data_IF_909012498985
#
_entry.id   IF_909012498985
#
_cell.length_a   1.000
_cell.length_b   1.000
_cell.length_c   1.000
_cell.angle_alpha   90.00
_cell.angle_beta   90.00
_cell.angle_gamma   90.00
#
_symmetry.space_group_name_H-M   'P 1'
#
loop_
_entity.id
_entity.type
_entity.pdbx_description
1 polymer ?
#
# COMPACT_ATOMS: atom_id res chain seq x y z
N UNK A 1 8.58 9.36 -31.85
CA UNK A 1 6.79 9.92 -31.15
C UNK A 1 6.25 9.16 -29.70
N UNK A 2 7.16 7.71 -29.53
CA UNK A 2 6.67 6.92 -28.20
C UNK A 2 7.50 7.73 -27.14
N UNK A 3 8.97 8.28 -27.16
CA UNK A 3 10.14 8.28 -26.51
C UNK A 3 9.28 9.94 -25.97
N UNK A 4 8.78 10.73 -26.16
CA UNK A 4 8.32 12.14 -25.90
C UNK A 4 7.37 11.44 -25.22
N UNK A 5 6.30 10.64 -25.35
CA UNK A 5 5.06 9.83 -24.67
C UNK A 5 5.43 9.58 -23.39
N UNK A 6 6.76 9.10 -23.48
CA UNK A 6 7.10 8.02 -22.01
C UNK A 6 7.46 9.25 -20.97
N UNK A 7 8.08 10.54 -21.75
CA UNK A 7 9.04 11.47 -21.42
C UNK A 7 8.16 12.00 -20.38
N UNK A 8 6.85 12.84 -20.72
CA UNK A 8 5.69 13.07 -20.31
C UNK A 8 5.19 12.61 -19.67
N UNK A 9 4.65 10.89 -19.69
CA UNK A 9 4.25 10.03 -18.61
C UNK A 9 5.25 10.29 -17.38
N UNK A 10 6.20 9.90 -17.40
CA UNK A 10 7.46 9.79 -16.41
C UNK A 10 7.44 11.16 -15.51
N UNK A 11 7.11 11.88 -15.91
CA UNK A 11 7.50 13.68 -15.69
C UNK A 11 5.97 13.77 -15.03
N UNK A 12 4.65 13.62 -15.60
CA UNK A 12 3.59 13.93 -14.55
C UNK A 12 3.87 13.06 -13.81
N UNK A 13 3.89 11.32 -13.68
CA UNK A 13 3.66 10.32 -12.55
C UNK A 13 5.58 11.18 -11.39
N UNK A 14 6.19 11.30 -11.58
CA UNK A 14 7.24 12.06 -10.74
C UNK A 14 6.70 13.74 -10.19
N UNK A 15 5.60 14.27 -11.29
CA UNK A 15 5.58 15.44 -10.44
C UNK A 15 4.11 15.03 -9.41
N UNK A 16 3.54 13.73 -10.14
CA UNK A 16 2.24 13.54 -8.69
C UNK A 16 3.29 13.29 -7.37
N UNK A 17 4.08 12.43 -7.37
CA UNK A 17 4.57 11.88 -6.68
C UNK A 17 5.77 13.08 -5.54
N UNK A 18 6.00 14.17 -6.49
CA UNK A 18 7.02 15.19 -5.54
C UNK A 18 5.76 15.86 -4.93
N UNK A 19 4.25 15.96 -5.83
CA UNK A 19 3.19 16.99 -5.05
C UNK A 19 3.14 16.05 -3.65
N UNK A 20 2.94 14.95 -3.86
CA UNK A 20 2.56 14.33 -2.44
C UNK A 20 3.56 14.07 -1.77
N UNK A 21 4.66 13.99 -2.20
CA UNK A 21 5.98 14.52 -0.89
C UNK A 21 6.34 15.70 -0.31
N UNK A 22 5.69 17.10 -1.00
CA UNK A 22 6.04 18.13 -0.83
C UNK A 22 4.68 18.85 0.15
N UNK A 23 3.50 18.49 -0.87
CA UNK A 23 2.22 19.27 -0.38
C UNK A 23 1.28 18.48 0.30
N UNK A 24 1.17 17.08 -0.28
CA UNK A 24 0.42 15.59 0.34
C UNK A 24 -0.20 16.22 1.57
N UNK A 25 -1.59 16.59 2.01
CA UNK A 25 -2.02 16.54 3.16
C UNK A 25 -1.92 15.40 3.26
N UNK A 26 -1.18 15.12 5.02
CA UNK A 26 -1.08 14.25 5.44
C UNK A 26 -2.48 13.22 5.86
N UNK A 27 -3.43 13.83 6.07
CA UNK A 27 -4.43 13.51 6.33
C UNK A 27 -5.43 12.99 5.48
N UNK A 28 -5.31 13.10 4.15
CA UNK A 28 -5.25 12.71 2.93
C UNK A 28 -4.55 11.45 2.07
N UNK A 29 -3.55 11.46 2.51
CA UNK A 29 -3.00 10.12 2.29
C UNK A 29 -3.32 8.66 3.46
N UNK A 30 -3.24 9.24 4.69
CA UNK A 30 -4.30 8.10 5.68
C UNK A 30 -5.53 7.96 5.20
N UNK A 31 -6.69 8.99 5.38
CA UNK A 31 -7.67 8.65 4.40
C UNK A 31 -7.69 7.41 3.02
N UNK A 32 -6.97 8.13 2.29
CA UNK A 32 -6.48 7.12 0.96
C UNK A 32 -5.96 5.70 1.46
N UNK A 33 -5.34 5.62 2.24
CA UNK A 33 -4.54 4.16 2.86
C UNK A 33 -5.81 3.52 3.55
N UNK A 34 -6.30 4.07 4.49
CA UNK A 34 -7.91 3.65 4.90
C UNK A 34 -8.86 3.53 4.34
N UNK A 35 -9.16 4.37 3.37
CA UNK A 35 -10.36 3.58 2.34
C UNK A 35 -10.82 2.30 2.39
N UNK A 36 -10.23 1.59 2.04
CA UNK A 36 -10.50 0.70 1.04
C UNK A 36 -10.87 -0.41 2.95
N UNK A 37 -10.11 -0.18 3.84
CA UNK A 37 -10.39 -0.87 4.78
C UNK A 37 -11.15 0.02 5.43
N UNK A 38 -11.93 1.26 5.12
CA UNK A 38 -13.19 2.05 5.55
C UNK A 38 -14.16 1.80 5.03
N UNK A 39 -14.37 0.98 3.75
CA UNK A 39 -15.16 0.08 2.85
C UNK A 39 -15.10 -1.08 3.18
N UNK A 40 -14.05 -2.19 3.75
CA UNK A 40 -14.17 -3.37 3.76
C UNK A 40 -15.08 -3.36 5.33
N UNK A 41 -14.26 -2.47 6.49
CA UNK A 41 -14.75 -2.32 7.74
C UNK A 41 -16.44 -1.75 7.86
N UNK A 42 -16.38 -0.60 6.86
CA UNK A 42 -18.26 -0.39 6.64
C UNK A 42 -19.08 -1.52 5.99
N UNK A 43 -18.69 -2.56 5.19
CA UNK A 43 -19.61 -3.39 4.69
C UNK A 43 -19.73 -4.71 5.75
N UNK A 44 -18.75 -5.03 6.65
CA UNK A 44 -18.68 -6.03 7.50
C UNK A 44 -19.73 -5.17 9.23
N UNK A 45 -19.35 -3.67 9.24
CA UNK A 45 -19.56 -3.24 10.76
C UNK A 45 -21.63 -3.62 10.10
N UNK A 46 -21.93 -3.82 9.22
CA UNK A 46 -23.52 -4.12 8.79
C UNK A 46 -23.55 -5.49 9.87
N UNK A 47 -22.37 -6.31 10.37
CA UNK A 47 -22.72 -7.30 11.02
C UNK A 47 -22.02 -7.18 12.29
N UNK A 48 -21.53 -5.95 13.35
CA UNK A 48 -20.74 -5.98 14.10
C UNK A 48 -21.14 -4.66 14.55
N UNK A 49 -22.28 -3.93 15.44
CA UNK A 49 -23.41 -3.55 15.91
C UNK A 49 -21.98 -2.93 17.22
N UNK A 50 -20.02 -2.68 17.77
CA UNK A 50 -19.29 -2.64 18.66
C UNK A 50 -18.68 -1.61 18.49
N UNK A 51 -18.69 0.03 19.03
CA UNK A 51 -17.78 0.67 19.17
C UNK A 51 -16.79 1.56 18.26
N UNK A 52 -17.07 0.92 16.99
CA UNK A 52 -16.11 1.74 15.67
C UNK A 52 -16.96 2.99 15.27
N UNK A 53 -18.05 2.98 15.36
CA UNK A 53 -18.97 4.10 15.05
C UNK A 53 -18.62 5.17 15.61
N UNK A 54 -17.97 5.44 16.61
CA UNK A 54 -17.87 6.50 17.25
C UNK A 54 -16.78 7.43 16.41
N UNK A 55 -15.37 6.15 16.76
CA UNK A 55 -14.60 6.99 15.84
C UNK A 55 -14.81 7.44 14.33
N UNK A 56 -15.69 7.13 13.56
CA UNK A 56 -16.03 7.69 12.14
C UNK A 56 -17.17 8.97 12.21
N UNK A 57 -18.02 8.69 13.29
CA UNK A 57 -18.97 10.31 13.85
C UNK A 57 -17.99 12.17 13.82
N UNK A 58 -17.09 11.41 14.50
CA UNK A 58 -16.28 12.72 15.16
C UNK A 58 -15.10 13.23 13.78
N UNK A 59 -14.89 12.19 12.86
CA UNK A 59 -13.79 13.18 11.66
C UNK A 59 -14.73 14.06 11.23
N UNK A 60 -14.49 15.44 11.73
CA UNK A 60 -15.13 16.40 10.93
C UNK A 60 -15.40 16.61 9.85
N UNK A 61 -16.34 16.17 8.66
CA UNK A 61 -16.72 16.55 7.39
C UNK A 61 -15.76 17.28 6.86
N UNK A 62 -15.02 18.54 7.29
CA UNK A 62 -14.24 19.59 7.44
C UNK A 62 -13.01 19.17 6.97
N UNK A 63 -12.34 17.87 7.58
CA UNK A 63 -11.10 17.20 7.78
C UNK A 63 -11.59 16.52 6.15
N UNK A 64 -12.24 15.64 5.77
CA UNK A 64 -12.55 14.70 4.58
C UNK A 64 -12.56 15.82 3.69
N UNK A 65 -13.30 17.30 3.74
CA UNK A 65 -13.56 18.22 2.82
C UNK A 65 -11.90 18.83 2.38
N UNK A 66 -11.06 19.08 3.45
CA UNK A 66 -9.77 19.62 3.44
C UNK A 66 -8.83 19.03 2.91
N UNK A 67 -8.92 17.58 2.90
CA UNK A 67 -8.14 16.26 1.91
C UNK A 67 -8.06 16.63 1.08
N UNK A 68 -9.33 16.80 0.36
CA UNK A 68 -10.10 16.21 -1.13
C UNK A 68 -8.95 17.10 -1.91
N UNK A 69 -8.27 18.44 -2.22
CA UNK A 69 -7.40 18.74 -2.89
C UNK A 69 -5.85 18.03 -2.89
N UNK A 70 -5.82 17.32 -1.83
CA UNK A 70 -4.15 16.98 -1.84
C UNK A 70 -4.53 15.10 -2.50
N UNK A 71 -5.31 14.63 -1.99
CA UNK A 71 -6.17 13.61 -3.10
C UNK A 71 -6.03 13.62 -4.35
N UNK A 72 -7.15 14.75 -4.93
CA UNK A 72 -7.45 14.85 -6.45
C UNK A 72 -6.36 15.64 -6.91
N UNK A 73 -5.51 16.19 -6.31
CA UNK A 73 -4.24 16.83 -7.03
C UNK A 73 -3.41 15.61 -7.81
N UNK A 74 -2.84 15.18 -7.06
CA UNK A 74 -1.76 13.71 -7.47
C UNK A 74 -2.51 12.79 -8.59
N UNK A 75 -3.90 12.26 -8.35
CA UNK A 75 -4.49 11.50 -8.95
C UNK A 75 -4.70 12.05 -9.91
N UNK A 76 -5.28 13.26 -10.43
CA UNK A 76 -5.60 13.67 -12.28
C UNK A 76 -4.24 13.74 -12.63
N UNK A 77 -2.84 14.23 -11.89
CA UNK A 77 -2.23 14.27 -12.58
C UNK A 77 -1.31 12.97 -13.25
N UNK A 78 -1.65 12.22 -12.09
CA UNK A 78 -1.19 11.10 -12.36
C UNK A 78 -2.52 10.17 -13.65
N UNK A 79 -3.15 10.68 -13.31
CA UNK A 79 -4.58 10.33 -14.67
C UNK A 79 -4.24 10.80 -15.84
N UNK A 80 -3.67 11.92 -16.12
CA UNK A 80 -2.73 12.66 -17.40
C UNK A 80 -1.71 11.56 -17.66
N UNK A 81 -1.16 11.41 -16.83
CA UNK A 81 0.43 10.67 -17.10
C UNK A 81 -0.07 9.41 -17.33
N UNK A 82 -1.49 8.30 -17.05
CA UNK A 82 -1.52 7.42 -17.73
C UNK A 82 -2.30 7.54 -19.25
N UNK A 83 -2.94 8.71 -19.14
CA UNK A 83 -3.23 9.06 -20.61
C UNK A 83 -2.36 9.65 -21.33
N UNK A 84 -0.94 10.02 -21.31
CA UNK A 84 -0.33 9.93 -21.90
C UNK A 84 0.87 9.03 -22.34
N UNK A 85 0.47 7.86 -21.75
CA UNK A 85 1.31 6.65 -21.94
C UNK A 85 0.83 6.20 -23.62
N UNK A 86 1.81 5.70 -24.25
CA UNK A 86 1.22 4.99 -25.67
C UNK A 86 0.63 3.73 -25.16
N UNK A 87 -0.61 3.92 -26.19
CA UNK A 87 -1.18 2.58 -25.94
C UNK A 87 -0.02 1.05 -25.88
N UNK A 88 0.63 1.13 -26.53
CA UNK A 88 1.68 0.36 -26.42
C UNK A 88 1.76 -0.21 -24.94
N UNK A 89 1.80 -1.43 -24.79
CA UNK A 89 2.48 -2.15 -23.68
C UNK A 89 3.61 -1.63 -23.05
N UNK A 90 4.05 -0.83 -21.80
CA UNK A 90 4.91 -0.87 -20.87
C UNK A 90 5.94 -1.41 -21.15
N UNK A 91 5.94 -2.52 -21.04
CA UNK A 91 6.72 -3.68 -21.45
C UNK A 91 7.33 -4.49 -22.42
N UNK A 92 6.42 -3.54 -23.34
CA UNK A 92 5.84 -4.26 -24.95
C UNK A 92 7.70 -4.29 -25.68
N UNK A 93 8.70 -3.61 -25.17
CA UNK A 93 10.31 -3.97 -25.68
C UNK A 93 10.86 -4.72 -24.45
N UNK A 94 10.66 -5.31 -23.48
CA UNK A 94 11.52 -6.33 -22.77
C UNK A 94 11.36 -7.65 -23.58
N UNK A 95 12.51 -8.32 -23.56
CA UNK A 95 12.38 -9.75 -23.64
C UNK A 95 11.21 -10.77 -22.74
N UNK A 96 10.42 -12.04 -23.03
CA UNK A 96 9.55 -12.34 -22.25
C UNK A 96 10.64 -13.27 -20.67
N UNK A 97 11.78 -13.47 -20.94
CA UNK A 97 12.37 -14.07 -19.79
C UNK A 97 12.57 -12.61 -18.68
N UNK A 98 12.53 -11.64 -19.39
CA UNK A 98 12.69 -10.49 -19.03
C UNK A 98 11.85 -9.86 -17.67
N UNK A 99 10.60 -10.24 -18.72
CA UNK A 99 9.07 -10.06 -18.09
C UNK A 99 9.34 -10.93 -17.02
N UNK A 100 8.84 -11.94 -17.45
CA UNK A 100 9.06 -13.05 -16.31
C UNK A 100 9.86 -12.66 -14.93
N UNK A 101 10.50 -12.44 -15.05
CA UNK A 101 12.57 -12.21 -13.99
C UNK A 101 11.83 -10.84 -13.03
N UNK A 102 11.30 -9.89 -13.98
CA UNK A 102 10.58 -8.82 -12.96
C UNK A 102 9.09 -8.80 -12.51
N UNK A 103 8.46 -10.23 -13.16
CA UNK A 103 7.47 -10.14 -12.32
C UNK A 103 7.31 -11.29 -11.44
N UNK A 104 8.18 -12.33 -10.70
CA UNK A 104 8.92 -12.94 -9.92
C UNK A 104 9.72 -11.96 -8.76
N UNK A 105 10.67 -11.47 -9.54
CA UNK A 105 11.46 -10.83 -8.37
C UNK A 105 10.48 -9.70 -7.60
N UNK A 106 9.64 -9.13 -8.50
CA UNK A 106 8.69 -7.84 -7.92
C UNK A 106 7.76 -8.66 -6.79
N UNK A 107 6.87 -9.62 -7.21
CA UNK A 107 6.07 -10.71 -6.47
C UNK A 107 6.65 -11.24 -5.25
N UNK A 108 7.93 -11.80 -4.96
CA UNK A 108 8.47 -11.77 -4.22
C UNK A 108 8.98 -11.18 -3.02
N UNK A 109 9.47 -9.74 -3.47
CA UNK A 109 9.67 -8.81 -2.60
C UNK A 109 8.43 -8.53 -1.95
N UNK A 110 7.49 -7.84 -2.47
CA UNK A 110 5.61 -7.87 -2.06
C UNK A 110 5.41 -8.93 -1.30
N UNK A 111 5.56 -10.02 -1.79
CA UNK A 111 5.22 -11.14 -0.42
C UNK A 111 5.95 -11.14 0.57
N UNK A 112 7.24 -11.04 0.67
CA UNK A 112 8.11 -11.31 1.78
C UNK A 112 8.06 -9.39 2.59
N UNK A 113 7.68 -8.00 1.90
CA UNK A 113 7.38 -7.37 2.82
C UNK A 113 5.74 -7.68 3.69
N UNK A 114 5.28 -7.74 2.98
CA UNK A 114 3.60 -8.31 2.86
C UNK A 114 3.13 -9.21 4.54
N UNK A 115 4.19 -10.10 4.30
CA UNK A 115 4.54 -11.26 5.21
C UNK A 115 5.19 -11.02 6.50
N UNK A 116 6.22 -10.14 6.64
CA UNK A 116 7.07 -9.33 7.36
C UNK A 116 6.45 -8.44 8.29
N UNK A 117 5.52 -7.84 8.18
CA UNK A 117 5.21 -6.65 8.85
C UNK A 117 3.88 -7.51 10.09
N UNK A 118 3.19 -8.24 9.49
CA UNK A 118 2.47 -9.33 10.43
C UNK A 118 3.14 -10.28 11.12
N UNK A 119 4.63 -10.61 10.75
CA UNK A 119 5.07 -11.38 11.47
C UNK A 119 5.63 -10.44 12.94
N UNK A 120 6.36 -9.53 12.60
CA UNK A 120 6.50 -8.53 13.29
C UNK A 120 5.74 -8.25 14.69
N UNK A 121 4.21 -7.93 14.29
CA UNK A 121 3.07 -7.69 14.76
C UNK A 121 2.75 -8.72 15.97
N UNK A 122 2.53 -9.88 15.62
CA UNK A 122 2.43 -11.32 15.82
C UNK A 122 3.84 -11.68 16.92
N UNK A 123 4.68 -11.74 16.45
CA UNK A 123 5.76 -11.31 17.32
C UNK A 123 5.55 -10.68 19.00
N UNK A 124 4.90 -9.25 18.54
CA UNK A 124 4.51 -8.57 19.67
C UNK A 124 3.84 -9.33 20.82
N UNK A 125 2.43 -9.82 20.20
CA UNK A 125 1.64 -10.44 20.90
C UNK A 125 2.18 -11.60 21.38
N UNK A 126 2.80 -12.61 21.24
CA UNK A 126 3.45 -13.84 21.78
C UNK A 126 4.73 -13.35 22.83
N UNK A 127 4.86 -12.24 23.19
CA UNK A 127 5.98 -11.76 23.74
C UNK A 127 7.24 -12.08 23.55
N UNK A 128 7.10 -11.71 22.03
CA UNK A 128 9.07 -11.42 21.88
C UNK A 128 9.13 -10.28 22.02
N UNK A 129 10.39 -9.81 22.76
CA UNK A 129 10.46 -8.41 23.02
C UNK A 129 10.13 -7.58 22.03
N UNK A 130 8.93 -6.78 22.27
CA UNK A 130 9.28 -5.45 20.97
C UNK A 130 10.41 -4.71 21.54
N UNK A 131 11.18 -4.11 20.87
CA UNK A 131 12.10 -2.64 21.30
C UNK A 131 10.99 -1.59 21.82
N UNK A 132 9.87 -1.72 21.98
CA UNK A 132 9.04 -0.85 22.75
C UNK A 132 9.59 -1.07 24.26
N UNK A 133 9.94 0.15 24.84
CA UNK A 133 10.44 0.49 26.15
C UNK A 133 8.81 0.07 27.16
N UNK A 134 9.00 -0.74 28.37
CA UNK A 134 8.23 -0.96 28.76
C UNK A 134 6.25 -0.18 29.37
N UNK A 135 6.79 1.22 29.05
CA UNK A 135 6.34 2.55 28.85
C UNK A 135 4.84 2.29 28.28
N UNK A 136 5.38 2.22 26.91
CA UNK A 136 4.23 1.76 25.69
C UNK A 136 3.68 0.60 25.38
N UNK A 137 3.98 -0.34 26.07
CA UNK A 137 3.11 -1.66 26.02
C UNK A 137 1.78 -1.58 26.24
N UNK A 138 0.99 -0.38 27.34
CA UNK A 138 -0.08 -0.37 27.20
C UNK A 138 -1.28 -0.18 25.83
N UNK A 139 -0.56 1.12 25.71
CA UNK A 139 -0.58 1.85 24.72
C UNK A 139 -1.42 0.92 23.23
N UNK A 140 -0.24 0.26 22.98
CA UNK A 140 -0.48 -0.74 21.99
C UNK A 140 -1.29 -2.06 22.35
N UNK A 141 -2.01 -2.32 23.67
CA UNK A 141 -2.60 -3.05 23.90
C UNK A 141 -3.62 -2.66 23.34
N UNK A 142 -4.65 -1.38 23.31
CA UNK A 142 -5.18 -0.70 22.29
C UNK A 142 -5.42 -1.47 21.21
N UNK A 143 -4.52 -1.36 20.24
CA UNK A 143 -3.89 -1.87 18.73
C UNK A 143 -3.66 -3.15 18.53
N UNK A 144 -3.95 -3.79 19.23
CA UNK A 144 -4.07 -5.64 18.92
C UNK A 144 -5.31 -6.24 18.10
N UNK A 145 -6.04 -5.19 17.79
CA UNK A 145 -7.43 -5.90 16.97
C UNK A 145 -6.67 -5.20 15.64
N UNK A 146 -6.05 -3.81 15.45
CA UNK A 146 -5.16 -4.04 13.67
C UNK A 146 -4.70 -4.45 13.87
N UNK A 147 -3.29 -4.71 14.59
CA UNK A 147 -2.48 -6.15 14.90
C UNK A 147 -3.20 -7.44 13.78
N UNK A 148 -3.89 -7.84 14.42
CA UNK A 148 -4.50 -8.96 13.83
C UNK A 148 -5.25 -8.62 12.78
N UNK A 149 -5.99 -7.73 12.56
CA UNK A 149 -6.50 -7.26 10.59
C UNK A 149 -5.68 -7.42 9.98
N UNK A 150 -4.32 -6.30 10.28
CA UNK A 150 -3.49 -6.06 9.72
C UNK A 150 -2.67 -7.86 9.11
N UNK A 151 -2.57 -8.47 10.17
CA UNK A 151 -1.99 -9.58 10.04
C UNK A 151 -2.78 -10.78 8.29
N UNK A 152 -3.83 -10.72 8.62
CA UNK A 152 -4.73 -11.54 7.96
C UNK A 152 -4.50 -10.77 6.59
N UNK A 153 -4.71 -9.53 6.19
CA UNK A 153 -4.82 -8.33 5.45
C UNK A 153 -3.72 -8.66 4.78
N UNK A 154 -2.42 -9.02 4.87
CA UNK A 154 -0.93 -9.23 4.85
C UNK A 154 -1.15 -10.88 4.29
N UNK A 155 -1.98 -11.68 5.21
CA UNK A 155 -1.48 -13.21 4.87
C UNK A 155 -2.51 -13.25 3.11
N UNK A 156 -2.94 -12.33 3.57
CA UNK A 156 -4.23 -12.63 2.04
C UNK A 156 -3.58 -12.13 0.66
N UNK A 157 -3.01 -10.99 1.27
CA UNK A 157 -2.23 -10.16 0.27
C UNK A 157 -0.76 -11.05 -0.25
N UNK A 158 -0.30 -11.36 0.54
CA UNK A 158 0.44 -12.50 0.13
C UNK A 158 0.64 -13.80 -0.71
N UNK A 159 -0.94 -14.16 -0.65
CA UNK A 159 -1.37 -15.40 -1.08
C UNK A 159 -1.53 -14.55 -2.35
N UNK A 160 -2.23 -13.77 -2.73
CA UNK A 160 -2.54 -13.32 -3.99
C UNK A 160 -1.55 -12.28 -4.70
N UNK A 161 -0.47 -12.17 -4.41
CA UNK A 161 0.59 -11.37 -4.96
C UNK A 161 1.19 -13.05 -5.34
N UNK A 162 1.32 -14.10 -4.61
CA UNK A 162 2.31 -14.82 -5.18
C UNK A 162 1.25 -15.96 -6.20
N UNK A 163 0.25 -15.89 -6.10
CA UNK A 163 -1.07 -15.75 -7.41
C UNK A 163 -0.27 -15.33 -8.73
N UNK A 164 0.05 -14.41 -8.49
CA UNK A 164 0.33 -13.38 -9.81
C UNK A 164 1.55 -14.33 -10.53
N UNK A 165 2.77 -15.13 -9.97
CA UNK A 165 3.94 -16.02 -10.31
C UNK A 165 3.31 -17.39 -10.87
N UNK A 166 1.75 -18.12 -10.54
CA UNK A 166 1.75 -19.57 -9.82
C UNK A 166 0.63 -19.47 -11.42
N UNK A 167 0.19 -20.97 -11.45
CA UNK A 167 -0.74 -21.55 -12.69
C UNK A 167 -2.25 -21.33 -11.86
N UNK A 168 -2.20 -21.51 -10.91
CA UNK A 168 -3.29 -21.32 -10.02
C UNK A 168 -3.76 -19.92 -9.64
N UNK A 169 -3.10 -18.66 -9.59
CA UNK A 169 -3.35 -17.39 -9.94
C UNK A 169 -4.30 -17.54 -11.14
N UNK A 170 -3.93 -17.79 -12.19
CA UNK A 170 -4.76 -17.24 -13.61
C UNK A 170 -6.26 -18.05 -13.64
N UNK A 171 -6.37 -18.82 -12.93
CA UNK A 171 -8.01 -19.44 -12.64
C UNK A 171 -8.61 -19.58 -11.20
N UNK A 172 -10.13 -18.90 -11.45
CA UNK A 172 -10.55 -19.25 -9.99
C UNK A 172 -10.10 -20.83 -9.77
N UNK A 173 -11.58 -20.97 -8.45
CA UNK A 173 -11.29 -22.78 -8.53
C UNK A 173 -12.33 -23.02 -9.02
N UNK A 174 -13.51 -22.63 -10.04
CA UNK A 174 -14.45 -23.10 -11.06
C UNK A 174 -13.48 -23.55 -12.30
N UNK A 175 -12.34 -23.27 -12.34
CA UNK A 175 -11.81 -23.60 -13.40
C UNK A 175 -11.68 -22.59 -14.82
N UNK A 176 -12.33 -21.29 -14.52
CA UNK A 176 -12.56 -20.03 -15.40
C UNK A 176 -11.61 -19.33 -15.28
N UNK A 177 -10.90 -18.68 -16.26
CA UNK A 177 -9.62 -18.08 -16.01
C UNK A 177 -9.88 -16.72 -15.61
N UNK A 178 -8.81 -15.98 -14.62
CA UNK A 178 -9.35 -14.92 -14.10
C UNK A 178 -8.87 -13.67 -15.27
N UNK A 179 -9.57 -12.58 -15.35
CA UNK A 179 -9.95 -11.68 -16.21
C UNK A 179 -8.16 -10.59 -16.00
N UNK A 180 -7.35 -10.32 -16.93
CA UNK A 180 -6.21 -9.82 -16.83
C UNK A 180 -6.47 -8.67 -16.29
N UNK A 181 -7.29 -8.36 -16.41
CA UNK A 181 -7.33 -6.31 -16.15
C UNK A 181 -7.86 -6.96 -14.77
N UNK A 182 -8.76 -7.83 -14.12
CA UNK A 182 -9.05 -7.59 -12.61
C UNK A 182 -7.82 -7.83 -11.86
N UNK A 183 -6.65 -8.91 -11.60
CA UNK A 183 -5.74 -8.88 -11.23
C UNK A 183 -4.21 -7.75 -11.53
N UNK A 184 -4.72 -7.35 -12.79
CA UNK A 184 -3.68 -6.33 -12.74
C UNK A 184 -4.51 -4.94 -11.72
N UNK A 185 -5.20 -4.72 -12.01
CA UNK A 185 -6.41 -3.07 -11.50
C UNK A 185 -6.31 -3.70 -9.74
N UNK A 186 -6.37 -4.64 -9.79
CA UNK A 186 -6.55 -5.11 -7.88
C UNK A 186 -4.87 -4.93 -7.75
N UNK A 187 -4.15 -5.07 -8.13
CA UNK A 187 -2.51 -5.17 -7.80
C UNK A 187 -2.15 -3.71 -7.51
N UNK A 188 -2.02 -3.14 -8.45
CA UNK A 188 -1.86 -1.53 -9.09
C UNK A 188 -3.04 -0.70 -7.99
N UNK A 189 -4.73 -1.10 -7.55
CA UNK A 189 -5.30 -0.64 -6.44
C UNK A 189 -4.54 -0.19 -5.09
N UNK A 190 -4.24 -1.52 -4.19
CA UNK A 190 -3.63 -2.08 -3.55
C UNK A 190 -2.64 -1.57 -2.86
N UNK A 191 -1.39 -1.88 -4.43
CA UNK A 191 -0.05 -1.54 -4.20
C UNK A 191 0.37 0.56 -4.28
N UNK A 192 -0.87 0.88 -4.51
CA UNK A 192 -0.86 2.59 -4.44
C UNK A 192 -1.51 3.08 -3.02
N UNK A 193 -2.57 2.23 -2.57
CA UNK A 193 -2.64 2.68 -1.26
C UNK A 193 -1.78 2.35 -0.11
N UNK A 194 -1.09 1.32 -0.11
CA UNK A 194 0.07 0.82 0.58
C UNK A 194 1.32 1.65 0.07
N UNK A 195 1.46 2.14 -0.80
CA UNK A 195 2.47 3.08 -1.57
C UNK A 195 2.11 4.00 -0.78
N UNK A 196 0.74 4.71 -0.38
CA UNK A 196 0.47 6.39 -0.27
C UNK A 196 0.59 6.27 1.80
N UNK A 197 0.21 4.75 2.09
CA UNK A 197 0.04 4.96 3.66
C UNK A 197 1.61 5.14 4.08
N UNK A 198 2.58 4.17 3.49
CA UNK A 198 4.27 4.18 3.57
C UNK A 198 4.60 5.50 3.56
N UNK A 199 4.40 6.32 2.46
CA UNK A 199 4.51 8.12 2.00
C UNK A 199 4.71 8.75 3.27
N UNK A 200 3.10 8.74 3.23
CA UNK A 200 2.68 9.74 4.58
C UNK A 200 3.05 8.80 6.30
N UNK A 201 3.69 7.70 6.33
CA UNK A 201 4.42 7.51 7.58
C UNK A 201 5.80 8.11 7.59
N UNK A 202 6.80 7.44 6.69
CA UNK A 202 8.05 8.44 5.70
C UNK A 202 7.92 9.80 6.46
N UNK A 203 7.00 10.38 6.00
CA UNK A 203 6.89 12.09 5.80
C UNK A 203 6.49 12.29 7.20
N UNK A 204 5.58 11.88 8.04
CA UNK A 204 5.40 12.44 9.45
C UNK A 204 6.33 11.90 10.34
N UNK A 205 7.49 11.05 9.77
CA UNK A 205 8.36 10.54 10.89
C UNK A 205 9.39 11.90 10.98
N UNK A 206 9.58 12.27 9.49
CA UNK A 206 10.72 13.20 8.75
C UNK A 206 10.35 14.59 9.14
N UNK A 207 9.14 15.11 9.23
CA UNK A 207 8.41 15.95 9.48
C UNK A 207 7.77 16.47 10.81
N UNK A 208 8.21 15.68 11.41
CA UNK A 208 7.24 16.01 13.25
C UNK A 208 5.70 16.65 12.64
N UNK A 209 5.40 15.65 11.75
CA UNK A 209 3.98 16.19 11.41
C UNK A 209 3.33 15.41 12.54
N UNK A 210 2.63 15.85 13.57
CA UNK A 210 1.46 15.13 14.61
C UNK A 210 0.69 14.53 14.41
N UNK A 211 0.26 13.14 14.44
CA UNK A 211 -0.60 12.48 13.85
C UNK A 211 -1.97 13.45 14.63
N UNK A 212 -2.68 12.95 13.40
CA UNK A 212 -4.40 13.56 13.97
C UNK A 212 -4.24 12.92 14.80
N UNK A 213 -4.96 14.58 15.72
CA UNK A 213 -5.70 14.49 17.17
C UNK A 213 -7.09 13.02 17.28
N UNK A 214 -6.57 12.01 17.14
CA UNK A 214 -7.91 10.72 17.67
C UNK A 214 -8.32 10.65 18.74
N UNK A 215 -9.57 11.62 19.21
CA UNK A 215 -9.82 12.04 20.11
C UNK A 215 -9.62 10.78 21.50
N UNK A 216 -9.31 10.98 22.07
CA UNK A 216 -9.16 10.28 23.72
C UNK A 216 -7.63 9.62 23.59
N UNK A 217 -7.13 9.24 22.81
CA UNK A 217 -5.66 9.12 22.99
C UNK A 217 -4.87 9.34 21.73
N UNK A 218 -3.79 10.76 21.83
CA UNK A 218 -3.09 10.96 20.76
C UNK A 218 -2.00 10.09 20.71
N UNK A 219 -2.36 9.04 19.46
CA UNK A 219 -1.19 8.16 19.14
C UNK A 219 -0.30 9.02 18.39
N UNK A 220 0.31 9.65 19.52
CA UNK A 220 1.42 10.41 18.87
C UNK A 220 2.65 9.61 18.37
N UNK A 221 3.06 9.54 17.39
CA UNK A 221 4.37 8.79 16.87
C UNK A 221 5.38 9.17 17.87
N UNK A 222 5.33 7.87 19.12
CA UNK A 222 6.69 8.10 20.29
C UNK A 222 7.62 8.35 19.95
N UNK A 223 8.25 9.77 20.28
CA UNK A 223 9.72 9.96 19.63
C UNK A 223 9.62 11.26 18.87
N UNK A 224 8.41 11.85 19.04
CA UNK A 224 8.48 13.74 17.94
C UNK A 224 9.26 14.08 19.04
N UNK A 225 9.92 15.01 18.28
CA UNK A 225 11.18 16.03 18.90
C UNK A 225 10.12 17.10 19.69
N UNK A 226 8.90 17.23 19.58
CA UNK A 226 7.93 17.84 19.92
C UNK A 226 7.32 17.51 21.66
N UNK A 227 7.75 16.13 21.98
CA UNK A 227 7.62 15.89 23.34
C UNK A 227 8.45 16.01 24.92
N UNK A 228 8.99 17.02 24.20
CA UNK A 228 9.91 17.58 25.50
C UNK A 228 11.30 16.13 24.90
N UNK A 229 12.34 16.31 26.32
CA UNK A 229 13.31 16.14 26.13
C UNK A 229 12.80 14.43 26.74
N UNK A 230 12.56 13.59 26.04
CA UNK A 230 12.55 12.05 25.87
C UNK A 230 14.26 11.63 25.75
N UNK A 231 14.38 10.93 27.03
CA UNK A 231 15.34 10.34 27.19
C UNK A 231 15.86 9.66 26.00
N UNK A 232 17.61 10.33 25.37
CA UNK A 232 17.47 9.70 24.12
C UNK A 232 17.27 8.58 23.54
N UNK A 233 17.65 7.46 24.39
CA UNK A 233 17.26 5.82 24.18
C UNK A 233 16.13 5.50 23.78
N UNK A 234 15.09 6.14 24.46
CA UNK A 234 13.45 6.40 24.04
C UNK A 234 13.11 6.36 22.68
N UNK A 235 14.23 7.64 22.27
CA UNK A 235 13.87 8.22 20.82
C UNK A 235 14.34 7.24 19.71
N UNK A 236 15.09 6.51 19.98
CA UNK A 236 15.99 5.94 19.13
C UNK A 236 15.22 4.08 19.33
N UNK A 237 14.97 3.84 20.10
CA UNK A 237 14.05 2.38 20.49
C UNK A 237 12.56 2.75 19.75
N UNK A 238 12.34 4.08 19.74
CA UNK A 238 10.64 4.14 19.00
C UNK A 238 10.87 4.05 17.45
N UNK A 239 11.98 4.89 16.94
CA UNK A 239 12.42 4.09 15.54
C UNK A 239 12.38 2.69 15.29
N UNK A 240 12.73 1.71 16.00
CA UNK A 240 12.70 0.54 15.81
C UNK A 240 11.46 0.30 15.42
N UNK A 241 10.53 0.99 16.21
CA UNK A 241 9.66 0.03 16.32
C UNK A 241 8.40 0.61 15.05
N UNK A 242 8.84 1.59 14.54
CA UNK A 242 8.13 1.61 13.45
C UNK A 242 9.10 1.58 11.47
N UNK A 243 9.93 0.37 12.13
CA UNK A 243 11.22 0.54 10.81
C UNK A 243 10.27 -0.69 9.69
N UNK A 244 8.88 -1.54 10.30
CA UNK A 244 7.97 -2.21 9.62
C UNK A 244 7.43 -1.24 8.40
N UNK A 245 6.74 0.23 9.04
CA UNK A 245 5.80 0.89 8.12
C UNK A 245 6.97 1.75 7.50
N UNK A 246 8.39 1.78 7.16
CA UNK A 246 9.34 2.30 6.40
C UNK A 246 9.21 1.60 4.95
N UNK A 247 8.98 0.24 5.28
CA UNK A 247 9.18 -0.78 4.10
C UNK A 247 7.74 -0.56 3.14
N UNK A 248 6.47 -0.06 3.71
CA UNK A 248 5.47 -0.12 3.05
C UNK A 248 5.25 1.14 1.12
N UNK A 249 5.98 1.83 1.23
CA UNK A 249 6.53 2.50 0.06
C UNK A 249 7.06 1.42 -1.38
N UNK A 250 7.96 0.71 -0.91
CA UNK A 250 8.50 -0.44 -1.68
C UNK A 250 7.71 -1.88 -1.90
N UNK A 251 6.83 -1.91 -0.91
CA UNK A 251 5.42 -3.21 -1.01
C UNK A 251 4.86 -2.47 -2.08
N UNK A 252 4.49 -1.67 -1.82
CA UNK A 252 3.32 -1.16 -2.71
C UNK A 252 3.93 -0.59 -4.33
N UNK A 253 5.32 -0.14 -4.17
CA UNK A 253 5.72 -0.27 -5.80
C UNK A 253 6.09 -1.53 -6.39
N UNK A 254 6.40 -2.57 -5.43
CA UNK A 254 6.72 -4.03 -5.74
C UNK A 254 5.15 -4.96 -6.45
N UNK A 255 4.25 -4.36 -5.26
CA UNK A 255 2.98 -4.92 -5.75
C UNK A 255 2.55 -4.32 -7.40
N UNK A 256 2.93 -2.94 -7.55
CA UNK A 256 2.12 -2.13 -8.54
C UNK A 256 2.79 -2.99 -10.18
N UNK A 257 4.24 -2.83 -9.68
CA UNK A 257 5.36 -4.07 -11.01
C UNK A 257 4.64 -4.85 -11.09
N UNK A 258 4.41 -5.81 -10.08
CA UNK A 258 4.07 -7.42 -10.00
C UNK A 258 2.30 -7.38 -11.03
N UNK A 259 1.98 -6.47 -10.51
CA UNK A 259 1.00 -6.63 -11.59
C UNK A 259 0.87 -6.19 -13.01
N UNK A 260 1.28 -5.09 -13.21
CA UNK A 260 2.04 -4.80 -14.55
C UNK A 260 2.64 -5.79 -14.93
N UNK A 261 3.45 -6.32 -14.56
CA UNK A 261 4.71 -7.63 -15.52
C UNK A 261 3.57 -8.58 -15.91
N UNK A 262 2.77 -9.19 -14.36
CA UNK A 262 2.09 -10.05 -14.77
C UNK A 262 1.06 -10.03 -15.79
N UNK A 263 0.22 -8.47 -16.28
CA UNK A 263 -0.87 -8.26 -17.36
C UNK A 263 -0.45 -8.69 -18.21
N UNK A 264 1.19 -8.06 -18.91
CA UNK A 264 2.19 -7.99 -20.26
C UNK A 264 2.68 -9.92 -20.16
N UNK A 265 3.18 -10.38 -19.36
CA UNK A 265 3.26 -11.76 -19.39
C UNK A 265 1.90 -12.57 -19.69
N UNK A 266 1.02 -12.14 -19.33
CA UNK A 266 -0.45 -13.13 -19.75
C UNK A 266 -0.75 -12.74 -21.14
N UNK A 267 -0.81 -11.29 -21.18
CA UNK A 267 -1.36 -11.08 -22.70
C UNK A 267 0.17 -11.86 -23.47
N UNK A 268 1.00 -11.98 -23.78
CA UNK A 268 1.93 -12.55 -25.00
C UNK A 268 1.84 -14.46 -24.64
N UNK A 269 1.43 -14.57 -23.31
CA UNK A 269 1.66 -15.90 -23.41
C UNK A 269 0.04 -16.78 -23.96
N UNK A 270 -1.02 -16.00 -23.86
CA UNK A 270 -1.83 -15.85 -24.73
C UNK A 270 -1.88 -15.77 -26.13
N UNK A 271 -1.87 -14.97 -26.60
CA UNK A 271 -1.29 -14.52 -28.25
C UNK A 271 -0.30 -15.60 -28.73
N UNK A 272 0.60 -16.18 -27.78
CA UNK A 272 0.88 -17.51 -28.39
C UNK A 272 0.29 -18.69 -28.17
N UNK A 273 -0.71 -19.16 -27.47
CA UNK A 273 -1.40 -19.60 -27.92
C UNK A 273 -2.34 -19.83 -28.64
N UNK A 274 -3.06 -18.85 -28.78
CA UNK A 274 -3.61 -18.65 -30.19
C UNK A 274 -3.25 -19.03 -31.22
N UNK A 275 -1.56 -18.43 -31.60
CA UNK A 275 -1.34 -18.61 -33.11
C UNK A 275 -0.42 -20.57 -32.71
N UNK A 276 -0.83 -21.19 -31.87
CA UNK A 276 -0.80 -22.64 -32.06
C UNK A 276 -1.91 -23.00 -32.51
N UNK A 277 -2.81 -22.68 -32.06
CA UNK A 277 -4.28 -23.26 -32.55
C UNK A 277 -4.73 -22.36 -34.16
N UNK A 278 -4.41 -21.78 -34.41
CA UNK A 278 -4.17 -21.17 -35.88
C UNK A 278 -3.92 -22.49 -37.31
N UNK A 279 -4.59 -22.76 -38.15
CA UNK A 279 -4.44 -24.02 -38.88
C UNK A 279 -3.28 -23.34 -40.04
#
# INVERSE_FOLDING_TARGET
>A
MNATRYALAATLYAGALAYIALRGNASALLLLGLLPYLILLSLCLVVASFGVGLLYAAAPLYTVTATLPGLLAPIAIAGLGYLALPAKPIFGRLLMPTVATVRNTSAYVAVVLSLGYPMLRIGWLVGIPSPLPSELRPEVGGIVLYGVLFTVGGLLSAVYTWGLTRPWGASFASGRPVPIGLSRNSAVLFGVVVLSAGAYFVRSVIRDETPIPIAQGDIKIIGSRNDGPLAPDIHDASIGAWLPEMFLPIWGIALIIAGLAYAEFRRRTDELADMRVAP
#
